data_IF_541650853929
#
_entry.id   IF_541650853929
#
_cell.length_a   1.000
_cell.length_b   1.000
_cell.length_c   1.000
_cell.angle_alpha   90.00
_cell.angle_beta   90.00
_cell.angle_gamma   90.00
#
_symmetry.space_group_name_H-M   'P 1'
#
loop_
_entity.id
_entity.type
_entity.pdbx_description
1 polymer ?
#
# COMPACT_ATOMS: atom_id res chain seq x y z
N UNK A 1 8.63 5.79 -16.66
CA UNK A 1 8.13 7.24 -16.28
C UNK A 1 8.54 7.10 -14.83
N UNK A 2 9.65 7.28 -14.08
CA UNK A 2 9.50 7.61 -12.70
C UNK A 2 8.73 8.54 -12.20
N UNK A 3 8.28 7.83 -10.96
CA UNK A 3 7.18 9.07 -10.41
C UNK A 3 8.10 10.49 -9.63
N UNK A 4 8.04 11.67 -9.45
CA UNK A 4 8.20 11.95 -8.60
C UNK A 4 8.27 12.11 -7.15
N UNK A 5 9.40 11.72 -6.16
CA UNK A 5 9.35 12.00 -5.42
C UNK A 5 8.37 13.09 -4.57
N UNK A 6 7.54 13.00 -3.80
CA UNK A 6 6.61 13.96 -2.65
C UNK A 6 7.08 15.16 -2.09
N UNK A 7 7.12 16.08 -2.33
CA UNK A 7 7.96 17.19 -2.22
C UNK A 7 8.10 16.97 -0.12
N UNK A 8 8.96 17.03 0.35
CA UNK A 8 9.11 16.68 2.10
C UNK A 8 8.33 18.35 2.35
N UNK A 9 7.02 18.55 2.39
CA UNK A 9 6.31 19.76 3.25
C UNK A 9 6.69 19.95 4.99
N UNK A 10 7.16 19.36 5.75
CA UNK A 10 7.96 18.92 6.48
C UNK A 10 9.14 20.45 6.62
N UNK A 11 8.33 21.25 7.53
CA UNK A 11 9.52 22.20 7.34
C UNK A 11 10.57 22.09 8.77
N UNK A 12 10.48 20.58 9.41
CA UNK A 12 11.90 20.52 10.53
C UNK A 12 12.85 19.80 9.54
N UNK A 13 13.67 20.47 10.69
CA UNK A 13 15.35 19.62 9.79
C UNK A 13 15.36 18.32 10.55
N UNK A 14 14.73 17.13 9.84
CA UNK A 14 14.78 15.74 10.50
C UNK A 14 16.54 15.30 10.18
N UNK A 15 17.10 15.59 9.75
CA UNK A 15 19.12 15.19 9.92
C UNK A 15 19.32 15.77 11.53
N UNK A 16 19.09 17.00 11.49
CA UNK A 16 19.54 17.79 12.78
C UNK A 16 18.65 16.59 14.06
N UNK A 17 17.51 16.64 14.06
CA UNK A 17 16.59 15.74 14.72
C UNK A 17 17.14 14.36 15.34
N UNK A 18 17.06 13.79 13.98
CA UNK A 18 17.89 11.45 14.39
C UNK A 18 19.36 12.14 14.42
N UNK A 19 19.52 13.28 14.69
CA UNK A 19 21.27 13.48 15.42
C UNK A 19 21.63 13.41 16.52
N UNK A 20 20.30 13.67 17.16
CA UNK A 20 20.13 13.81 18.87
C UNK A 20 20.22 12.31 19.42
N UNK A 21 21.50 12.44 20.49
CA UNK A 21 21.29 11.22 20.90
C UNK A 21 20.44 11.44 22.45
N UNK A 22 19.45 10.66 22.63
CA UNK A 22 18.31 11.22 23.80
C UNK A 22 19.56 10.62 25.29
N UNK A 23 19.26 11.54 26.17
CA UNK A 23 20.01 11.04 27.52
C UNK A 23 19.07 10.50 28.91
N UNK A 24 19.33 10.33 29.39
CA UNK A 24 18.29 9.77 30.71
C UNK A 24 17.78 10.74 31.46
N UNK A 25 18.82 12.21 31.51
CA UNK A 25 18.32 13.09 32.20
C UNK A 25 16.91 14.16 31.82
N UNK A 26 17.03 13.66 30.58
CA UNK A 26 16.01 14.65 29.30
C UNK A 26 14.58 14.33 29.34
N UNK A 27 14.52 12.52 30.92
CA UNK A 27 12.92 13.00 31.09
C UNK A 27 13.35 13.24 31.87
N UNK A 28 13.56 13.60 33.57
CA UNK A 28 13.30 13.33 34.82
C UNK A 28 12.03 13.96 35.08
N UNK A 29 11.65 14.67 34.26
CA UNK A 29 11.04 15.80 34.52
C UNK A 29 9.34 15.19 34.20
N UNK A 30 9.14 14.07 33.56
CA UNK A 30 8.04 13.52 32.39
C UNK A 30 7.46 12.58 34.01
N UNK A 31 6.23 12.51 34.35
CA UNK A 31 5.36 11.85 34.70
C UNK A 31 5.51 10.47 34.86
N UNK A 32 5.64 9.51 35.86
CA UNK A 32 5.53 7.97 35.82
C UNK A 32 4.60 7.61 34.85
N UNK A 33 4.65 6.66 33.79
CA UNK A 33 3.39 6.01 33.14
C UNK A 33 2.51 4.78 33.96
N UNK A 34 1.47 5.60 34.46
CA UNK A 34 0.69 4.73 35.10
C UNK A 34 -0.47 3.46 34.48
N UNK A 35 -1.04 2.92 35.54
CA UNK A 35 -2.01 1.43 34.29
C UNK A 35 -3.23 2.58 33.77
N UNK A 36 -3.50 3.47 34.72
CA UNK A 36 -5.03 4.19 34.23
C UNK A 36 -4.23 4.92 32.97
N UNK A 37 -3.37 5.53 33.23
CA UNK A 37 -3.18 6.58 31.58
C UNK A 37 -2.65 5.17 30.40
N UNK A 38 -2.36 4.02 30.61
CA UNK A 38 -2.41 3.26 29.58
C UNK A 38 -4.03 2.57 29.13
N UNK A 39 -4.90 2.32 30.54
CA UNK A 39 -6.13 1.90 29.97
C UNK A 39 -6.87 2.53 29.54
N UNK A 40 -6.58 4.28 29.19
CA UNK A 40 -7.40 5.06 28.42
C UNK A 40 -6.62 5.20 26.74
N UNK A 41 -5.63 5.02 26.86
CA UNK A 41 -4.86 4.76 25.57
C UNK A 41 -5.60 3.97 24.21
N UNK A 42 -6.40 4.60 23.21
CA UNK A 42 -6.89 4.41 22.00
C UNK A 42 -6.07 3.73 21.33
N UNK A 43 -5.66 2.60 20.35
CA UNK A 43 -5.24 2.22 19.66
C UNK A 43 -5.49 2.28 18.35
N UNK A 44 -5.42 3.06 17.71
CA UNK A 44 -5.73 3.29 15.93
C UNK A 44 -4.69 2.27 15.50
N UNK A 45 -4.86 1.20 14.70
CA UNK A 45 -4.13 0.76 13.55
C UNK A 45 -3.65 1.92 12.74
N UNK A 46 -2.37 2.56 12.90
CA UNK A 46 -1.93 3.40 11.83
C UNK A 46 -2.02 2.74 10.50
N UNK A 47 -2.62 3.32 9.38
CA UNK A 47 -1.93 2.56 7.96
C UNK A 47 -3.03 3.30 7.18
N UNK A 48 -3.29 2.51 5.76
CA UNK A 48 -4.12 3.10 4.86
C UNK A 48 -5.49 2.63 5.11
N UNK A 49 -6.50 2.43 5.25
CA UNK A 49 -7.58 1.64 5.07
C UNK A 49 -7.69 0.27 4.39
N UNK A 50 -7.93 -0.49 4.99
CA UNK A 50 -8.16 -1.91 4.17
C UNK A 50 -9.37 -1.72 2.86
N UNK A 51 -8.85 -1.85 1.94
CA UNK A 51 -9.93 -1.98 0.70
C UNK A 51 -10.89 -3.21 0.95
N UNK A 52 -12.54 -3.09 0.63
CA UNK A 52 -13.21 -3.61 0.60
C UNK A 52 -13.10 -4.90 0.04
N UNK A 53 -12.79 -4.56 -1.18
CA UNK A 53 -12.46 -5.35 -2.45
C UNK A 53 -11.08 -5.58 -2.98
N UNK A 54 -9.94 -5.91 -2.10
CA UNK A 54 -8.78 -5.81 -2.66
C UNK A 54 -9.06 -6.96 -4.08
N UNK A 55 -7.68 -6.53 -4.87
CA UNK A 55 -7.26 -7.40 -6.11
C UNK A 55 -6.47 -8.75 -5.33
N UNK A 56 -7.16 -10.21 -6.16
CA UNK A 56 -6.68 -11.24 -5.92
C UNK A 56 -5.34 -11.57 -6.76
N UNK A 57 -4.42 -11.85 -6.22
CA UNK A 57 -3.31 -12.77 -6.62
C UNK A 57 -3.26 -13.79 -6.69
N UNK A 58 -3.42 -13.86 -8.37
CA UNK A 58 -3.67 -15.78 -9.25
C UNK A 58 -2.38 -15.98 -9.58
N UNK A 59 -2.17 -16.87 -9.84
CA UNK A 59 -1.42 -17.50 -11.12
C UNK A 59 -1.66 -18.04 -12.09
N UNK A 60 -1.87 -17.31 -13.10
CA UNK A 60 -2.50 -17.55 -13.99
C UNK A 60 -1.74 -17.94 -15.52
N UNK A 61 -1.42 -18.99 -16.13
CA UNK A 61 -0.86 -18.93 -17.39
C UNK A 61 -1.89 -18.75 -18.90
N UNK A 62 -0.93 -17.62 -19.44
CA UNK A 62 -1.15 -17.41 -20.79
C UNK A 62 -0.54 -17.42 -22.16
N UNK A 63 -0.80 -17.89 -23.19
CA UNK A 63 0.34 -17.88 -24.19
C UNK A 63 1.13 -16.42 -24.68
N UNK A 64 2.55 -17.00 -24.37
CA UNK A 64 3.38 -15.93 -24.96
C UNK A 64 2.96 -14.29 -25.78
N UNK A 65 2.60 -14.89 -26.83
CA UNK A 65 1.83 -13.73 -27.71
C UNK A 65 1.02 -13.08 -27.36
N UNK A 66 -0.01 -13.44 -26.52
CA UNK A 66 -1.09 -12.80 -25.77
C UNK A 66 -0.24 -11.41 -24.63
N UNK A 67 0.83 -12.17 -24.04
CA UNK A 67 1.73 -11.34 -23.15
C UNK A 67 2.58 -10.28 -23.34
N UNK A 68 3.02 -10.53 -25.14
CA UNK A 68 3.76 -9.60 -25.56
C UNK A 68 2.99 -8.54 -26.41
N UNK A 69 1.92 -8.59 -26.56
CA UNK A 69 0.71 -8.38 -27.05
C UNK A 69 0.44 -6.76 -26.18
N UNK A 70 0.15 -7.45 -25.37
CA UNK A 70 0.14 -6.39 -24.11
C UNK A 70 0.96 -5.52 -23.16
N UNK A 71 2.10 -6.08 -23.32
CA UNK A 71 3.25 -5.33 -22.95
C UNK A 71 3.86 -4.72 -24.12
N UNK A 72 3.65 -4.30 -25.22
CA UNK A 72 3.58 -3.59 -26.57
C UNK A 72 2.81 -2.26 -25.90
N UNK A 73 1.80 -2.41 -25.13
CA UNK A 73 0.87 -1.23 -24.92
C UNK A 73 1.61 -0.43 -23.88
N UNK A 74 2.57 -0.81 -23.20
CA UNK A 74 3.79 0.28 -22.45
C UNK A 74 3.46 0.05 -20.73
N UNK A 75 3.56 0.67 -20.00
CA UNK A 75 3.38 0.37 -18.82
C UNK A 75 1.65 0.61 -18.06
N UNK A 76 1.41 -0.54 -17.00
CA UNK A 76 0.65 -0.41 -16.92
C UNK A 76 -0.57 -1.30 -17.63
N UNK A 77 0.15 -2.51 -18.48
CA UNK A 77 -0.82 -3.38 -19.45
C UNK A 77 -1.31 -4.18 -18.64
N UNK A 78 -1.25 -4.53 -17.13
CA UNK A 78 -1.81 -5.48 -16.42
C UNK A 78 -3.21 -5.18 -16.19
N UNK A 79 -3.06 -3.66 -16.26
CA UNK A 79 -4.17 -3.22 -15.28
C UNK A 79 -5.12 -2.91 -16.49
N UNK A 80 -4.56 -2.60 -17.91
CA UNK A 80 -5.41 -2.63 -18.74
C UNK A 80 -6.57 -4.08 -18.62
N UNK A 81 -5.38 -4.68 -19.13
CA UNK A 81 -6.06 -6.54 -19.73
C UNK A 81 -6.81 -6.80 -18.60
N UNK A 82 -6.81 -6.05 -17.35
CA UNK A 82 -7.89 -6.48 -16.06
C UNK A 82 -9.00 -6.25 -16.30
N UNK A 83 -8.78 -4.57 -16.57
CA UNK A 83 -10.12 -3.87 -17.14
C UNK A 83 -11.07 -4.28 -18.24
N UNK A 84 -10.27 -5.10 -19.05
CA UNK A 84 -10.67 -5.67 -20.28
C UNK A 84 -11.50 -7.21 -19.73
N UNK A 85 -10.80 -7.75 -18.38
CA UNK A 85 -11.88 -8.89 -18.06
C UNK A 85 -13.06 -8.22 -17.25
N UNK A 86 -12.55 -7.29 -16.82
CA UNK A 86 -13.85 -6.50 -16.26
C UNK A 86 -15.34 -6.47 -16.88
N UNK A 87 -14.97 -5.59 -17.94
CA UNK A 87 -15.77 -5.28 -18.84
C UNK A 87 -16.23 -6.43 -19.96
N UNK A 88 -15.71 -7.88 -19.69
CA UNK A 88 -16.24 -8.96 -20.54
C UNK A 88 -16.95 -9.87 -19.67
N UNK A 89 -18.48 -10.00 -20.10
CA UNK A 89 -18.82 -11.00 -19.02
C UNK A 89 -18.41 -12.44 -19.34
N UNK A 90 -17.87 -13.03 -18.70
CA UNK A 90 -17.67 -14.84 -18.81
C UNK A 90 -18.07 -15.37 -19.64
N UNK A 91 -17.92 -16.50 -20.15
CA UNK A 91 -19.06 -17.24 -21.23
C UNK A 91 -19.66 -18.04 -20.77
N UNK A 92 -20.91 -18.01 -21.36
CA UNK A 92 -22.21 -18.81 -20.62
C UNK A 92 -21.37 -19.86 -20.75
N UNK A 93 -21.31 -20.94 -19.44
CA UNK A 93 -21.31 -22.08 -20.19
C UNK A 93 -23.15 -23.19 -20.26
N UNK A 94 -23.20 -22.44 -21.34
CA UNK A 94 -25.01 -23.39 -21.14
C UNK A 94 -24.44 -24.70 -22.16
N UNK A 95 -24.84 -25.68 -21.87
CA UNK A 95 -24.89 -26.75 -22.43
C UNK A 95 -24.01 -27.45 -23.49
N UNK A 96 -22.97 -28.84 -23.41
CA UNK A 96 -23.27 -30.14 -23.55
C UNK A 96 -21.94 -30.77 -22.76
N UNK A 97 -22.27 -31.74 -21.66
CA UNK A 97 -21.88 -33.03 -22.14
C UNK A 97 -23.39 -34.08 -21.44
#
# INVERSE_FOLDING_TARGET
>A
MSKPASRRTLGSDLKRVDSHAIKPEEYDELPALTDEMLGRAVFKKAGRPRSPNPKQLISLRLPPEVIARWRATGPGWQTRMAKRLEDVPPPQTSDKF
#
